data_IF_282175785961
#
_entry.id   IF_282175785961
#
_cell.length_a   1.000
_cell.length_b   1.000
_cell.length_c   1.000
_cell.angle_alpha   90.00
_cell.angle_beta   90.00
_cell.angle_gamma   90.00
#
_symmetry.space_group_name_H-M   'P 1'
#
loop_
_entity.id
_entity.type
_entity.pdbx_description
1 polymer ?
#
# COMPACT_ATOMS: atom_id res chain seq x y z
N UNK A 1 33.23 1.48 6.11
CA UNK A 1 32.49 2.49 5.33
C UNK A 1 31.78 2.67 4.83
N UNK A 2 30.08 2.93 4.50
CA UNK A 2 29.01 3.26 3.77
C UNK A 2 29.57 4.13 2.60
N UNK A 3 29.08 3.66 1.34
CA UNK A 3 27.73 4.88 0.64
C UNK A 3 27.75 4.14 -0.64
N UNK A 4 26.37 3.33 -0.92
CA UNK A 4 24.67 3.79 -1.22
C UNK A 4 25.61 4.78 -2.45
N UNK A 5 24.76 4.41 -3.61
CA UNK A 5 24.07 5.28 -4.66
C UNK A 5 24.46 4.67 -5.85
N UNK A 6 23.40 3.40 -6.08
CA UNK A 6 22.73 4.04 -7.57
C UNK A 6 21.17 3.83 -6.91
N UNK A 7 20.83 5.09 -7.21
CA UNK A 7 20.53 5.45 -8.23
C UNK A 7 19.28 4.66 -9.29
N UNK A 8 17.85 5.15 -8.59
CA UNK A 8 16.93 4.73 -9.16
C UNK A 8 16.43 5.36 -10.53
N UNK A 9 16.08 5.52 -11.57
CA UNK A 9 16.50 6.41 -12.75
C UNK A 9 14.95 7.05 -12.61
N UNK A 10 15.31 8.76 -12.83
CA UNK A 10 14.00 9.26 -13.22
C UNK A 10 14.27 8.98 -15.32
N UNK A 11 13.02 9.04 -15.27
CA UNK A 11 12.32 8.33 -16.64
C UNK A 11 11.51 7.06 -17.25
N UNK A 12 10.19 7.08 -16.06
CA UNK A 12 9.35 6.39 -17.44
C UNK A 12 8.63 7.44 -16.74
N UNK A 13 7.36 7.85 -17.04
CA UNK A 13 5.93 8.35 -17.08
C UNK A 13 4.92 7.20 -17.58
N UNK A 14 4.57 6.23 -16.50
CA UNK A 14 3.57 5.08 -17.33
C UNK A 14 2.65 5.94 -17.43
N UNK A 15 2.15 6.06 -18.66
CA UNK A 15 0.51 6.07 -19.26
C UNK A 15 -0.34 6.08 -17.73
N UNK A 16 -0.74 6.67 -17.08
CA UNK A 16 -1.78 6.71 -16.07
C UNK A 16 -2.65 5.71 -16.07
N UNK A 17 -2.68 4.38 -15.71
CA UNK A 17 -3.47 3.72 -15.89
C UNK A 17 -4.58 4.36 -14.83
N UNK A 18 -5.89 4.11 -15.39
CA UNK A 18 -6.75 4.63 -15.24
C UNK A 18 -7.50 4.00 -13.51
N UNK A 19 -7.07 4.90 -12.70
CA UNK A 19 -7.07 4.44 -11.12
C UNK A 19 -8.51 3.72 -10.77
N UNK A 20 -8.35 2.41 -10.80
CA UNK A 20 -8.83 1.30 -10.19
C UNK A 20 -9.62 2.15 -8.70
N UNK A 21 -10.93 1.37 -8.62
CA UNK A 21 -11.35 1.57 -7.01
C UNK A 21 -10.44 0.73 -5.78
N UNK A 22 -10.46 1.19 -4.67
CA UNK A 22 -9.55 1.61 -3.87
C UNK A 22 -8.20 1.79 -4.49
N UNK A 23 -7.54 2.40 -5.72
CA UNK A 23 -6.31 2.63 -5.82
C UNK A 23 -5.63 3.91 -4.40
N UNK A 24 -6.11 4.31 -4.63
CA UNK A 24 -6.63 6.33 -3.15
C UNK A 24 -5.97 5.14 -2.00
N UNK A 25 -6.33 4.13 -1.50
CA UNK A 25 -5.86 3.45 -0.44
C UNK A 25 -4.75 3.00 -0.29
N UNK A 26 -4.56 2.01 -1.66
CA UNK A 26 -3.38 1.20 -1.92
C UNK A 26 -1.99 2.29 -1.97
N UNK A 27 -2.05 3.46 -2.36
CA UNK A 27 -0.73 4.27 -2.69
C UNK A 27 -0.92 4.73 -1.27
N UNK A 28 -1.98 4.80 -0.33
CA UNK A 28 -1.73 5.69 1.30
C UNK A 28 -0.79 4.12 1.72
N UNK A 29 -1.02 3.50 1.77
CA UNK A 29 -0.81 2.17 2.60
C UNK A 29 0.87 2.00 1.65
N UNK A 30 1.11 2.00 0.58
CA UNK A 30 2.40 1.83 -0.20
C UNK A 30 3.23 3.09 0.75
N UNK A 31 2.80 3.88 0.89
CA UNK A 31 3.57 5.53 1.29
C UNK A 31 3.78 5.22 2.55
N UNK A 32 3.08 4.41 3.49
CA UNK A 32 3.53 4.20 4.83
C UNK A 32 3.51 3.19 4.55
N UNK A 33 4.18 2.14 4.87
CA UNK A 33 5.07 1.02 4.31
C UNK A 33 6.79 1.01 3.92
N UNK A 34 6.65 2.13 2.78
CA UNK A 34 7.66 2.64 2.58
C UNK A 34 8.95 3.52 3.21
N UNK A 35 7.95 3.91 4.53
CA UNK A 35 8.58 5.16 5.36
C UNK A 35 8.97 3.99 6.48
N UNK A 36 8.97 2.87 6.90
CA UNK A 36 9.30 1.63 7.64
C UNK A 36 10.37 1.20 7.84
N UNK A 37 10.82 1.15 8.87
CA UNK A 37 12.31 0.11 9.04
C UNK A 37 12.21 -1.20 8.11
N UNK A 38 10.78 -1.46 8.87
CA UNK A 38 11.01 -3.24 7.58
C UNK A 38 11.32 -3.13 6.31
N UNK A 39 10.63 -2.13 5.55
CA UNK A 39 11.15 -2.09 4.07
C UNK A 39 12.38 -1.52 3.84
N UNK A 40 13.39 -0.31 4.41
CA UNK A 40 14.41 0.39 4.16
C UNK A 40 15.27 -0.45 5.22
N UNK A 41 15.14 -1.09 6.17
CA UNK A 41 16.75 -1.84 6.92
C UNK A 41 16.73 -2.94 6.43
N UNK A 42 15.06 -3.93 6.85
CA UNK A 42 15.64 -4.81 6.38
C UNK A 42 15.09 -5.48 4.68
N UNK A 43 15.22 -4.90 4.29
CA UNK A 43 14.79 -4.95 2.39
C UNK A 43 14.08 -5.57 2.42
N UNK A 44 12.88 -6.17 2.96
CA UNK A 44 11.62 -6.70 2.96
C UNK A 44 10.73 -6.40 2.51
N UNK A 45 9.68 -7.15 1.45
CA UNK A 45 8.83 -6.92 1.15
C UNK A 45 7.59 -6.34 1.67
N UNK A 46 6.84 -5.76 1.50
CA UNK A 46 5.84 -4.66 2.37
C UNK A 46 4.61 -5.72 3.00
N UNK A 47 4.29 -6.74 1.73
CA UNK A 47 3.44 -8.16 2.18
C UNK A 47 3.86 -8.72 3.53
N UNK A 48 5.33 -9.25 3.18
CA UNK A 48 6.08 -9.62 4.59
C UNK A 48 6.43 -8.93 5.87
N UNK A 49 6.42 -7.54 5.84
CA UNK A 49 6.55 -6.86 6.74
C UNK A 49 5.20 -6.75 7.36
N UNK A 50 4.06 -6.93 7.00
CA UNK A 50 2.79 -7.09 7.53
C UNK A 50 2.54 -8.47 8.10
N UNK A 51 2.79 -9.37 7.54
CA UNK A 51 2.26 -10.70 7.87
C UNK A 51 3.69 -11.34 9.27
N UNK A 52 4.46 -10.74 9.46
CA UNK A 52 5.64 -10.30 10.46
C UNK A 52 5.06 -9.71 11.51
N UNK A 53 4.11 -8.79 11.63
CA UNK A 53 3.63 -7.54 12.29
C UNK A 53 4.89 -7.37 12.89
N UNK A 54 5.95 -6.80 12.19
CA UNK A 54 7.35 -6.06 12.35
C UNK A 54 6.55 -4.79 13.27
N UNK A 55 7.64 -4.40 14.61
CA UNK A 55 7.55 -3.64 15.59
C UNK A 55 7.18 -2.11 15.14
N UNK A 56 7.71 -1.97 13.85
CA UNK A 56 8.32 -0.66 13.26
C UNK A 56 7.39 -0.43 12.22
N UNK A 57 6.33 -1.32 12.21
CA UNK A 57 5.00 -0.55 11.49
C UNK A 57 3.77 0.18 12.52
N UNK A 58 3.99 1.65 12.05
CA UNK A 58 3.19 2.08 13.05
C UNK A 58 1.52 1.49 13.35
N UNK A 59 0.74 1.96 13.63
CA UNK A 59 -0.71 1.36 13.66
C UNK A 59 -1.62 1.98 12.65
N UNK A 60 -1.54 2.91 12.12
CA UNK A 60 -2.29 3.26 11.22
C UNK A 60 -2.01 2.44 9.74
N UNK A 61 -0.25 2.13 9.68
CA UNK A 61 -0.83 1.29 8.52
C UNK A 61 -1.14 -0.09 8.38
N UNK A 62 -1.77 -0.43 9.75
CA UNK A 62 -2.18 -1.31 10.08
C UNK A 62 -4.12 -0.96 9.49
N UNK A 63 -4.52 0.13 9.87
CA UNK A 63 -5.74 0.64 9.87
C UNK A 63 -6.16 0.96 7.91
N UNK A 64 -4.85 1.28 7.44
CA UNK A 64 -4.92 1.52 5.88
C UNK A 64 -5.33 0.35 5.30
N UNK A 65 -4.39 -0.33 5.82
CA UNK A 65 -4.19 -2.36 5.21
C UNK A 65 -5.58 -2.87 5.77
N UNK A 66 -6.50 -2.79 6.69
CA UNK A 66 -7.94 -2.84 6.98
C UNK A 66 -8.98 -2.50 5.92
N UNK A 67 -8.42 -0.89 6.02
CA UNK A 67 -9.24 -0.12 5.04
C UNK A 67 -9.50 -0.72 3.24
N UNK A 68 -8.11 -0.92 3.09
CA UNK A 68 -7.98 -1.58 2.12
C UNK A 68 -8.27 -2.90 1.70
N UNK A 69 -8.78 -3.43 2.54
CA UNK A 69 -9.33 -4.92 2.58
C UNK A 69 -10.98 -4.84 2.49
N UNK A 70 -11.08 -4.10 3.34
CA UNK A 70 -12.81 -3.51 3.21
C UNK A 70 -13.07 -3.40 1.83
N UNK A 71 -11.94 -2.04 0.91
CA UNK A 71 -12.76 -1.39 -0.12
C UNK A 71 -12.56 -2.43 -1.31
N UNK A 72 -11.17 -3.32 -1.18
CA UNK A 72 -11.50 -4.91 -2.01
C UNK A 72 -12.79 -5.71 -1.80
N UNK A 73 -13.26 -6.29 -0.14
CA UNK A 73 -14.07 -7.15 -0.05
C UNK A 73 -15.41 -6.07 -0.60
N UNK A 74 -15.51 -4.70 -0.44
CA UNK A 74 -16.70 -4.40 -1.07
C UNK A 74 -16.72 -4.07 -2.87
N UNK A 75 -15.79 -4.54 -3.42
CA UNK A 75 -15.79 -4.82 -4.59
C UNK A 75 -16.57 -5.85 -5.46
N UNK A 76 -16.41 -6.96 -4.37
CA UNK A 76 -16.74 -8.20 -4.61
C UNK A 76 -18.05 -8.56 -3.97
N UNK A 77 -18.57 -7.56 -2.96
CA UNK A 77 -19.78 -7.48 -2.40
C UNK A 77 -21.09 -7.21 -3.68
N UNK A 78 -22.09 -8.25 -3.39
CA UNK A 78 -23.03 -7.98 -4.81
C UNK A 78 -24.34 -7.15 -4.43
N UNK A 79 -24.22 -6.80 -3.00
CA UNK A 79 -25.42 -6.15 -2.26
C UNK A 79 -24.87 -4.55 -2.36
N UNK A 80 -23.65 -4.26 -2.52
CA UNK A 80 -22.95 -3.04 -3.09
C UNK A 80 -22.90 -2.71 -4.36
N UNK A 81 -23.63 -3.46 -5.07
CA UNK A 81 -23.81 -3.41 -6.75
C UNK A 81 -24.91 -2.14 -6.93
N UNK A 82 -26.07 -2.26 -6.04
CA UNK A 82 -27.05 -1.38 -5.79
C UNK A 82 -26.33 0.11 -5.12
N UNK A 83 -25.84 0.13 -3.87
CA UNK A 83 -25.54 1.10 -2.97
C UNK A 83 -24.62 1.66 -3.40
N UNK A 84 -23.83 1.53 -4.67
CA UNK A 84 -22.42 2.12 -4.53
C UNK A 84 -21.17 1.52 -3.51
N UNK A 85 -20.48 1.30 -3.95
CA UNK A 85 -18.50 0.94 -3.63
C UNK A 85 -18.35 1.99 -2.12
N UNK A 86 -18.25 1.00 -0.92
CA UNK A 86 -17.57 2.19 -0.15
C UNK A 86 -16.12 3.02 -0.25
N UNK A 87 -16.47 4.30 -0.83
CA UNK A 87 -15.54 5.25 -1.61
C UNK A 87 -13.93 5.25 -0.55
N UNK A 88 -12.98 5.33 -1.32
CA UNK A 88 -11.88 5.89 -1.04
C UNK A 88 -11.01 6.22 -1.71
#
# INVERSE_FOLDING_TARGET
MNAVSEGLTEEEIPAKKARGACDGVKEQLKRCLHVTDCVIKDHKTPKECLLANHPSIPQECHSLRNLFFECKRSLLDNRTRFRGHKGY
#
